data_IF_085224443347
#
_entry.id   IF_085224443347
#
_cell.length_a   1.000
_cell.length_b   1.000
_cell.length_c   1.000
_cell.angle_alpha   90.00
_cell.angle_beta   90.00
_cell.angle_gamma   90.00
#
_symmetry.space_group_name_H-M   'P 1'
#
loop_
_entity.id
_entity.type
_entity.pdbx_description
1 polymer ?
#
# COMPACT_ATOMS: atom_id res chain seq x y z
N UNK A 1 -9.49 -14.23 -11.46
CA UNK A 1 -9.46 -13.64 -9.76
C UNK A 1 -10.68 -13.69 -9.12
N UNK A 2 -12.10 -13.54 -9.80
CA UNK A 2 -13.32 -14.21 -8.86
C UNK A 2 -13.65 -15.32 -8.49
N UNK A 3 -13.06 -15.96 -10.17
CA UNK A 3 -13.58 -17.53 -10.15
C UNK A 3 -12.80 -18.28 -9.39
N UNK A 4 -11.46 -18.16 -9.68
CA UNK A 4 -10.23 -18.76 -9.51
C UNK A 4 -9.67 -18.33 -7.98
N UNK A 5 -9.49 -19.43 -6.84
CA UNK A 5 -9.42 -19.20 -5.54
C UNK A 5 -8.15 -19.09 -5.47
N UNK A 6 -6.85 -19.27 -6.56
CA UNK A 6 -5.63 -19.71 -6.88
C UNK A 6 -4.85 -18.87 -7.69
N UNK A 7 -5.46 -18.02 -8.30
CA UNK A 7 -5.19 -17.11 -9.03
C UNK A 7 -4.30 -16.51 -8.75
N UNK A 8 -3.75 -16.02 -7.59
CA UNK A 8 -2.45 -15.04 -7.25
C UNK A 8 -1.41 -16.18 -7.40
N UNK A 9 -1.03 -17.42 -6.98
CA UNK A 9 -0.22 -18.48 -7.36
C UNK A 9 0.24 -18.27 -8.59
N UNK A 10 -0.26 -17.90 -10.03
CA UNK A 10 0.12 -17.46 -10.99
C UNK A 10 0.37 -16.12 -10.94
N UNK A 11 -0.27 -15.52 -10.96
CA UNK A 11 0.59 -14.03 -10.70
C UNK A 11 1.43 -14.03 -9.66
N UNK A 12 1.89 -14.41 -8.96
CA UNK A 12 3.29 -14.43 -8.03
C UNK A 12 4.56 -14.83 -9.07
N UNK A 13 4.08 -16.01 -10.19
CA UNK A 13 5.28 -16.28 -11.07
C UNK A 13 5.26 -15.39 -12.42
N UNK A 14 4.66 -14.52 -12.38
CA UNK A 14 4.44 -13.73 -13.56
C UNK A 14 4.94 -12.54 -13.77
N UNK A 15 5.85 -12.35 -14.84
CA UNK A 15 6.82 -10.66 -14.52
C UNK A 15 5.69 -9.82 -14.67
N UNK A 16 5.49 -8.44 -14.24
CA UNK A 16 7.00 -7.89 -13.55
C UNK A 16 6.51 -8.67 -11.69
N UNK A 17 5.27 -9.30 -11.54
CA UNK A 17 5.33 -9.57 -10.08
C UNK A 17 5.66 -10.80 -9.53
N UNK A 18 6.96 -11.57 -9.92
CA UNK A 18 7.97 -12.42 -9.56
C UNK A 18 8.95 -12.15 -8.96
N UNK A 19 9.15 -10.13 -8.75
CA UNK A 19 9.99 -9.81 -8.93
C UNK A 19 10.10 -8.45 -7.82
N UNK A 20 11.58 -8.50 -7.22
CA UNK A 20 11.01 -6.67 -6.65
C UNK A 20 9.88 -6.02 -5.85
N UNK A 21 9.49 -5.53 -6.24
CA UNK A 21 8.49 -4.57 -5.28
C UNK A 21 6.82 -4.93 -5.51
N UNK A 22 7.01 -5.28 -7.00
CA UNK A 22 5.58 -4.77 -7.88
C UNK A 22 4.31 -5.19 -7.28
N UNK A 23 4.69 -6.83 -6.69
CA UNK A 23 3.14 -7.09 -6.06
C UNK A 23 2.80 -6.45 -4.83
N UNK A 24 3.97 -6.01 -3.73
CA UNK A 24 3.60 -5.71 -2.49
C UNK A 24 2.82 -4.19 -3.34
N UNK A 25 3.48 -3.08 -3.92
CA UNK A 25 3.09 -2.36 -4.71
C UNK A 25 0.99 -2.45 -4.87
N UNK A 26 0.97 -3.51 -5.13
CA UNK A 26 -0.41 -3.59 -5.93
C UNK A 26 -1.41 -3.91 -4.28
N UNK A 27 -0.67 -4.57 -3.27
CA UNK A 27 -0.92 -4.99 -2.11
C UNK A 27 -1.10 -3.85 -1.29
N UNK A 28 -0.44 -2.48 -1.23
CA UNK A 28 -0.51 -1.26 -0.64
C UNK A 28 -1.85 -1.12 -1.45
N UNK A 29 -1.87 -0.70 -2.72
CA UNK A 29 -2.99 -0.04 -3.62
C UNK A 29 -4.21 -0.71 -3.41
N UNK A 30 -4.49 -1.97 -3.15
CA UNK A 30 -5.72 -2.68 -2.88
C UNK A 30 -5.94 -2.39 -1.64
N UNK A 31 -5.14 -2.21 -0.75
CA UNK A 31 -5.87 -1.53 0.67
C UNK A 31 -5.71 -0.10 0.65
N UNK A 32 -5.01 0.59 -0.31
CA UNK A 32 -5.49 2.25 -0.22
C UNK A 32 -7.18 1.96 -1.16
N UNK A 33 -7.26 1.68 -2.18
CA UNK A 33 -8.66 1.58 -2.67
C UNK A 33 -9.58 1.17 -1.88
N UNK A 34 -9.28 -0.16 -1.14
CA UNK A 34 -10.42 -0.66 -0.22
C UNK A 34 -10.98 0.42 0.83
N UNK A 35 -9.91 1.32 1.39
CA UNK A 35 -10.62 2.42 2.04
C UNK A 35 -11.47 3.38 1.60
N UNK A 36 -11.37 3.70 0.68
CA UNK A 36 -11.54 4.44 -0.26
C UNK A 36 -13.20 3.81 -1.13
N UNK A 37 -13.05 2.67 -0.93
CA UNK A 37 -14.28 1.28 -2.05
C UNK A 37 -13.93 2.13 -3.34
N UNK A 38 -12.84 2.49 -3.96
CA UNK A 38 -13.14 2.43 -5.33
C UNK A 38 -12.17 0.95 -6.28
N UNK A 39 -13.19 0.83 -7.03
CA UNK A 39 -13.46 -0.37 -7.55
C UNK A 39 -12.82 -0.36 -8.96
N UNK A 40 -12.53 0.46 -9.65
CA UNK A 40 -12.53 0.78 -10.73
C UNK A 40 -10.82 0.86 -11.14
N UNK A 41 -10.07 0.27 -10.41
CA UNK A 41 -8.74 0.07 -10.20
C UNK A 41 -8.06 -0.65 -11.23
N UNK A 42 -8.08 -0.30 -12.67
CA UNK A 42 -7.67 -1.66 -13.85
C UNK A 42 -6.60 -1.05 -14.65
N UNK A 43 -5.93 -0.30 -14.10
CA UNK A 43 -4.84 0.06 -14.63
C UNK A 43 -3.61 0.74 -13.58
N UNK A 44 -2.37 0.74 -13.58
CA UNK A 44 -1.82 1.91 -12.76
C UNK A 44 -0.38 1.95 -13.55
N UNK A 45 0.09 3.34 -12.98
CA UNK A 45 1.17 3.72 -13.72
C UNK A 45 2.66 3.77 -12.82
N UNK A 46 3.62 3.74 -13.83
CA UNK A 46 5.21 3.76 -13.14
C UNK A 46 5.99 4.88 -13.98
N UNK A 47 6.65 5.44 -13.26
CA UNK A 47 7.81 6.34 -13.65
C UNK A 47 8.89 5.18 -14.61
N UNK A 48 8.30 5.47 -16.03
CA UNK A 48 9.29 4.30 -17.26
C UNK A 48 10.65 4.45 -17.12
N UNK A 49 10.97 5.56 -16.41
CA UNK A 49 12.91 6.34 -16.40
C UNK A 49 13.66 5.01 -15.21
N UNK A 50 12.49 4.43 -14.47
CA UNK A 50 13.14 3.43 -13.18
C UNK A 50 13.11 2.37 -13.63
N UNK A 51 12.11 1.62 -14.93
CA UNK A 51 11.56 0.41 -15.18
C UNK A 51 10.71 -0.27 -14.41
N UNK A 52 11.33 -1.54 -13.70
CA UNK A 52 10.66 -2.18 -13.14
C UNK A 52 10.88 -2.12 -11.41
N UNK A 53 11.85 -1.01 -10.91
CA UNK A 53 12.06 -1.21 -9.82
C UNK A 53 11.91 0.42 -9.32
N UNK A 54 10.21 0.79 -9.28
CA UNK A 54 9.78 1.89 -9.16
C UNK A 54 8.28 1.67 -8.82
N UNK A 55 8.15 2.66 -7.63
CA UNK A 55 6.71 3.14 -7.41
C UNK A 55 5.69 2.80 -8.03
N UNK A 56 4.02 2.58 -7.83
CA UNK A 56 2.78 2.68 -8.59
C UNK A 56 2.59 3.93 -8.01
N UNK A 57 2.31 5.05 -8.98
CA UNK A 57 1.68 6.06 -9.09
C UNK A 57 0.04 6.02 -8.73
N UNK A 58 -0.58 6.64 -7.76
CA UNK A 58 -1.83 6.69 -7.06
C UNK A 58 -2.62 7.13 -7.91
N UNK A 59 -3.03 7.53 -8.90
CA UNK A 59 -4.04 8.13 -9.84
C UNK A 59 -5.14 7.49 -9.73
N UNK A 60 -6.31 8.81 -10.46
CA UNK A 60 -7.88 8.00 -10.46
C UNK A 60 -8.30 7.74 -9.49
N UNK A 61 -8.29 8.11 -8.67
CA UNK A 61 -9.17 8.18 -7.27
C UNK A 61 -10.34 8.75 -7.11
N UNK A 62 -10.96 9.48 -8.24
CA UNK A 62 -12.27 10.07 -8.64
C UNK A 62 -13.78 9.27 -8.18
N UNK A 63 -13.46 7.87 -8.14
CA UNK A 63 -14.79 6.91 -8.14
C UNK A 63 -15.10 6.60 -6.60
N UNK A 64 -13.81 7.00 -5.84
CA UNK A 64 -13.18 6.43 -4.16
C UNK A 64 -14.83 7.63 -3.16
N UNK A 65 -15.12 7.17 -2.34
CA UNK A 65 -15.72 7.46 -1.07
C UNK A 65 -17.51 7.43 -1.75
N UNK A 66 -18.26 6.74 -2.87
CA UNK A 66 -19.47 6.32 -3.55
C UNK A 66 -20.18 6.16 -2.30
N UNK A 67 -19.82 5.04 -1.47
CA UNK A 67 -20.60 4.83 0.13
C UNK A 67 -19.85 4.62 0.93
N UNK A 68 -20.66 4.96 1.70
CA UNK A 68 -19.78 5.20 3.73
C UNK A 68 -20.45 3.63 4.04
N UNK A 69 -21.86 2.85 3.89
CA UNK A 69 -22.67 2.21 4.24
C UNK A 69 -22.41 0.93 3.99
N UNK A 70 -21.63 0.47 2.84
CA UNK A 70 -21.09 -0.94 2.46
C UNK A 70 -19.96 -0.93 2.26
N UNK A 71 -19.51 -2.21 2.41
CA UNK A 71 -17.90 -1.93 2.20
C UNK A 71 -17.77 -3.09 1.34
N UNK A 72 -16.45 -2.85 -0.07
CA UNK A 72 -16.66 -3.72 -1.11
C UNK A 72 -15.66 -4.49 -1.10
N UNK A 73 -16.11 -5.58 -0.14
CA UNK A 73 -14.62 -6.88 0.25
C UNK A 73 -14.37 -7.20 -1.37
N UNK A 74 -14.85 -8.16 -2.23
CA UNK A 74 -13.65 -7.55 -4.20
C UNK A 74 -12.80 -6.84 -4.29
N UNK A 75 -12.47 -5.85 -3.62
CA UNK A 75 -11.54 -5.16 -3.68
C UNK A 75 -10.20 -5.84 -2.83
N UNK A 76 -10.79 -6.10 -1.35
CA UNK A 76 -9.60 -6.97 -0.90
C UNK A 76 -9.22 -8.78 -1.40
N UNK A 77 -9.52 -9.06 -2.53
CA UNK A 77 -9.60 -10.13 -2.92
C UNK A 77 -7.66 -10.31 -3.35
N UNK A 78 -7.20 -8.97 -3.53
CA UNK A 78 -6.03 -9.15 -4.48
C UNK A 78 -5.12 -9.69 -2.91
N UNK A 79 -5.48 -9.19 -1.93
CA UNK A 79 -4.65 -8.79 -0.48
C UNK A 79 -4.89 -10.54 0.08
N UNK A 80 -6.23 -11.18 0.31
CA UNK A 80 -6.29 -12.67 0.64
C UNK A 80 -6.34 -13.69 0.00
N UNK A 81 -5.90 -13.67 -1.39
CA UNK A 81 -5.31 -14.63 -2.09
C UNK A 81 -3.86 -14.53 -2.45
N UNK A 82 -3.38 -13.17 -2.42
CA UNK A 82 -1.50 -13.20 -2.68
C UNK A 82 -1.04 -13.48 -0.83
N UNK A 83 -1.91 -12.92 0.01
CA UNK A 83 -1.19 -13.04 1.52
C UNK A 83 -0.12 -12.43 1.46
N UNK A 84 0.56 -11.69 0.99
CA UNK A 84 2.03 -10.61 1.08
C UNK A 84 1.43 -9.39 1.66
N UNK A 85 2.22 -8.54 2.16
CA UNK A 85 2.13 -7.16 2.56
C UNK A 85 3.22 -6.70 3.57
N UNK A 86 3.57 -5.74 2.55
CA UNK A 86 4.84 -4.51 3.67
C UNK A 86 4.85 -4.82 5.42
N UNK A 87 6.08 -5.13 5.65
CA UNK A 87 6.78 -4.67 7.21
C UNK A 87 5.97 -3.58 7.29
N UNK A 88 6.53 -2.39 6.49
CA UNK A 88 6.11 -1.11 7.32
C UNK A 88 4.44 -0.85 6.94
N UNK A 89 3.93 -0.94 5.83
CA UNK A 89 2.97 -1.20 5.65
C UNK A 89 1.75 -1.70 7.13
N UNK A 90 2.07 -3.14 7.33
CA UNK A 90 1.27 -3.92 8.34
C UNK A 90 1.22 -3.12 9.49
N UNK A 91 2.52 -2.39 9.91
CA UNK A 91 2.83 -1.88 11.20
C UNK A 91 2.13 -0.53 11.73
N UNK A 92 1.86 0.07 10.14
CA UNK A 92 1.20 1.46 10.40
C UNK A 92 -0.21 0.89 10.29
N UNK A 93 -0.93 0.22 9.55
CA UNK A 93 -1.85 0.20 10.03
C UNK A 93 -2.67 -0.82 11.31
N UNK A 94 -1.75 -1.38 12.14
CA UNK A 94 -1.63 -2.01 13.27
C UNK A 94 -1.69 -0.57 14.20
N UNK A 95 -1.22 0.61 14.13
CA UNK A 95 -0.69 1.62 14.77
C UNK A 95 -2.13 2.36 14.77
N UNK A 96 -2.83 2.95 13.21
CA UNK A 96 -3.79 3.14 12.92
C UNK A 96 -4.94 3.06 13.49
N UNK A 97 -5.23 2.02 13.51
CA UNK A 97 -5.94 0.92 15.01
C UNK A 97 -6.42 1.43 16.14
N UNK A 98 -5.65 2.23 16.92
CA UNK A 98 -5.57 2.22 17.98
C UNK A 98 -6.02 3.45 18.60
N UNK A 99 -6.95 3.58 19.27
CA UNK A 99 -7.64 5.03 20.12
C UNK A 99 -6.81 5.96 19.74
N UNK A 100 -5.61 6.56 20.22
CA UNK A 100 -4.57 7.50 19.94
C UNK A 100 -4.20 7.29 18.80
N UNK A 101 -4.53 6.81 17.45
CA UNK A 101 -3.81 7.32 16.35
C UNK A 101 -5.21 7.05 14.80
N UNK A 102 -6.47 6.82 15.91
CA UNK A 102 -7.71 6.80 14.97
C UNK A 102 -7.75 7.19 13.57
N UNK A 103 -7.73 6.25 12.30
CA UNK A 103 -7.40 6.39 11.10
C UNK A 103 -8.43 7.72 10.83
N UNK A 104 -9.99 7.74 10.81
CA UNK A 104 -10.82 8.84 10.89
C UNK A 104 -10.69 10.47 11.40
N UNK A 105 -9.85 9.77 12.49
CA UNK A 105 -9.44 11.50 13.22
C UNK A 105 -8.23 12.09 12.47
N UNK A 106 -7.21 11.28 12.13
CA UNK A 106 -6.17 11.58 10.96
C UNK A 106 -6.70 12.46 10.14
N UNK A 107 -7.36 11.63 9.31
CA UNK A 107 -7.99 11.93 7.84
C UNK A 107 -8.62 13.66 8.27
N UNK A 108 -9.83 13.75 9.18
CA UNK A 108 -10.23 14.46 9.04
C UNK A 108 -9.72 15.74 9.53
N UNK A 109 -8.48 15.87 10.35
CA UNK A 109 -7.19 16.36 10.31
C UNK A 109 -6.89 16.82 9.23
N UNK A 110 -6.39 16.26 8.99
CA UNK A 110 -5.24 16.05 7.26
C UNK A 110 -6.31 17.02 6.25
N UNK A 111 -7.64 16.92 6.80
CA UNK A 111 -8.70 17.40 4.94
C UNK A 111 -8.94 19.37 6.04
N UNK A 112 -8.94 19.69 6.89
CA UNK A 112 -9.45 20.61 8.06
C UNK A 112 -8.90 21.65 7.21
N UNK A 113 -7.70 21.91 6.39
CA UNK A 113 -7.24 23.15 6.07
C UNK A 113 -7.44 23.42 4.22
N UNK A 114 -8.15 22.39 3.82
CA UNK A 114 -8.73 22.73 2.64
C UNK A 114 -10.05 23.40 2.41
N UNK A 115 -9.91 23.99 1.43
CA UNK A 115 -10.95 25.28 0.96
C UNK A 115 -12.19 24.29 1.26
N UNK A 116 -12.50 23.37 0.37
CA UNK A 116 -13.57 22.58 0.34
C UNK A 116 -13.87 21.99 2.02
N UNK A 117 -13.19 22.57 2.68
CA UNK A 117 -13.86 21.76 4.15
C UNK A 117 -15.73 22.21 4.63
N UNK A 118 -15.68 20.83 4.68
CA UNK A 118 -15.48 19.52 4.99
C UNK A 118 -15.14 18.57 3.60
N UNK A 119 -14.21 18.06 3.51
CA UNK A 119 -13.97 17.44 2.07
C UNK A 119 -14.82 16.27 2.08
N UNK A 120 -14.79 15.25 3.48
CA UNK A 120 -15.49 14.24 3.67
C UNK A 120 -16.63 13.70 4.37
N UNK A 121 -17.61 13.57 4.43
CA UNK A 121 -18.80 13.46 5.90
C UNK A 121 -18.52 12.69 6.45
N UNK A 122 -18.66 12.78 8.03
CA UNK A 122 -18.64 12.19 9.07
C UNK A 122 -18.46 10.32 8.65
N UNK A 123 -19.94 10.03 8.21
CA UNK A 123 -19.94 8.66 7.79
C UNK A 123 -18.65 7.87 7.04
N UNK A 124 -17.64 8.46 6.03
CA UNK A 124 -16.91 8.12 4.92
C UNK A 124 -16.36 7.90 6.41
N UNK A 125 -15.51 8.97 6.95
CA UNK A 125 -14.62 8.94 8.16
C UNK A 125 -14.63 7.57 9.01
N UNK A 126 -15.54 7.50 9.25
CA UNK A 126 -15.99 5.93 10.46
C UNK A 126 -15.81 4.96 9.43
N UNK A 127 -16.26 4.57 8.26
CA UNK A 127 -16.51 3.76 7.07
C UNK A 127 -14.98 3.58 7.21
N UNK A 128 -13.23 4.51 7.02
CA UNK A 128 -12.37 4.07 6.50
C UNK A 128 -11.72 3.63 8.41
N UNK A 129 -12.29 3.63 9.47
CA UNK A 129 -12.13 2.79 10.71
C UNK A 129 -12.70 1.38 10.43
N UNK A 130 -13.42 1.00 10.69
CA UNK A 130 -14.44 0.07 9.99
C UNK A 130 -13.77 -1.02 9.29
N UNK A 131 -13.47 0.10 7.56
CA UNK A 131 -12.29 -0.74 6.85
C UNK A 131 -11.28 -1.02 6.99
N UNK A 132 -10.67 -0.26 8.08
CA UNK A 132 -9.17 -0.86 8.62
C UNK A 132 -9.25 -1.98 9.26
N UNK A 133 -10.27 -2.01 10.23
CA UNK A 133 -10.54 -3.27 11.16
C UNK A 133 -10.37 -4.83 10.37
N UNK A 134 -11.41 -4.52 8.73
CA UNK A 134 -11.56 -5.84 7.75
C UNK A 134 -9.69 -5.91 7.29
N UNK A 135 -9.56 -4.73 7.28
CA UNK A 135 -8.12 -5.02 6.48
C UNK A 135 -6.91 -5.92 7.20
N UNK A 136 -6.90 -5.39 8.63
CA UNK A 136 -6.35 -6.14 9.73
C UNK A 136 -7.08 -7.79 9.83
N UNK A 137 -8.19 -8.08 9.96
CA UNK A 137 -8.78 -9.43 9.88
C UNK A 137 -8.20 -10.07 8.66
N UNK A 138 -8.18 -9.71 7.57
CA UNK A 138 -7.58 -10.32 6.44
C UNK A 138 -6.34 -10.54 6.55
N UNK A 139 -5.60 -9.67 6.67
CA UNK A 139 -4.16 -9.80 7.26
C UNK A 139 -4.09 -10.88 8.48
N UNK A 140 -4.65 -11.12 9.26
CA UNK A 140 -4.65 -12.34 10.39
C UNK A 140 -4.51 -13.80 10.10
N UNK A 141 -5.79 -13.77 9.09
CA UNK A 141 -6.25 -14.95 9.10
C UNK A 141 -4.98 -14.67 7.62
N UNK A 142 -4.60 -14.61 6.94
CA UNK A 142 -3.00 -14.88 6.09
C UNK A 142 -1.90 -15.35 7.11
N UNK A 143 -1.71 -14.84 7.84
CA UNK A 143 -0.71 -14.79 8.90
C UNK A 143 -0.73 -16.58 9.61
N UNK A 144 -2.70 -16.80 9.93
CA UNK A 144 -2.40 -17.65 10.38
C UNK A 144 -2.31 -19.17 9.61
N UNK A 145 -2.72 -18.91 8.18
CA UNK A 145 -2.68 -19.86 7.33
C UNK A 145 -1.11 -20.06 6.65
N UNK A 146 -0.48 -19.26 6.91
CA UNK A 146 0.87 -18.94 5.84
C UNK A 146 2.13 -18.92 6.66
N UNK A 147 1.90 -18.48 7.80
CA UNK A 147 3.34 -17.94 8.72
C UNK A 147 3.35 -16.69 8.16
N UNK A 148 3.86 -16.12 9.52
CA UNK A 148 4.01 -14.28 9.82
C UNK A 148 5.09 -13.91 9.23
N UNK A 149 6.08 -14.76 8.57
CA UNK A 149 7.45 -14.21 7.63
C UNK A 149 7.12 -14.79 6.37
N UNK A 150 5.90 -15.24 5.41
CA UNK A 150 5.73 -15.71 4.26
C UNK A 150 4.89 -14.17 4.42
N UNK A 151 3.98 -13.77 5.51
CA UNK A 151 3.09 -13.05 5.25
C UNK A 151 3.87 -11.63 5.08
N UNK A 152 4.80 -11.38 5.69
CA UNK A 152 5.14 -9.88 6.36
C UNK A 152 6.45 -9.77 6.02
N UNK A 153 6.84 -9.22 4.54
CA UNK A 153 7.93 -8.54 3.99
C UNK A 153 8.46 -7.79 4.46
N UNK A 154 10.03 -7.52 4.97
CA UNK A 154 10.85 -6.37 5.23
C UNK A 154 10.92 -5.37 3.93
N UNK A 155 10.49 -4.21 3.99
CA UNK A 155 10.78 -3.33 2.83
C UNK A 155 12.43 -2.97 2.28
N UNK A 156 12.34 -3.96 1.42
CA UNK A 156 13.55 -4.02 0.34
C UNK A 156 13.81 -2.96 -0.45
N UNK A 157 13.69 -1.98 0.30
CA UNK A 157 13.98 -0.35 -0.76
C UNK A 157 15.87 -0.30 -1.12
N UNK A 158 16.40 -1.39 -1.88
CA UNK A 158 17.19 -1.38 -2.39
C UNK A 158 17.82 0.41 -2.80
N UNK A 159 16.80 0.73 -3.31
CA UNK A 159 17.07 2.03 -4.33
C UNK A 159 17.30 3.28 -3.13
N UNK A 160 16.52 2.94 -2.38
CA UNK A 160 16.15 4.09 -1.16
C UNK A 160 17.84 3.86 -0.26
N UNK A 161 18.76 2.89 -0.60
CA UNK A 161 20.14 3.12 0.13
C UNK A 161 20.76 3.63 -0.76
N UNK A 162 20.45 3.01 -1.78
CA UNK A 162 21.74 3.94 -2.93
C UNK A 162 21.64 5.21 -3.02
N UNK A 163 20.32 5.51 -2.92
CA UNK A 163 19.97 7.31 -3.35
C UNK A 163 20.33 8.19 -2.09
N UNK A 164 20.22 7.44 -0.79
CA UNK A 164 21.15 8.12 0.65
C UNK A 164 22.47 7.26 0.68
N UNK A 165 22.88 6.85 0.01
CA UNK A 165 24.56 6.37 0.11
C UNK A 165 25.39 7.33 -0.80
N UNK A 166 24.81 7.93 -1.81
CA UNK A 166 25.50 8.49 -3.14
C UNK A 166 26.04 10.28 -2.55
N UNK A 167 26.10 10.43 -1.25
CA UNK A 167 26.52 11.69 -0.36
C UNK A 167 28.19 11.44 0.23
N UNK A 168 28.64 10.01 -0.12
CA UNK A 168 30.03 10.17 0.94
C UNK A 168 31.54 9.55 0.20
N UNK A 169 31.45 10.09 -1.10
CA UNK A 169 32.90 9.49 -1.91
C UNK A 169 33.77 10.52 -2.33
N UNK A 170 33.98 11.01 -1.10
CA UNK A 170 36.12 11.69 -1.40
C UNK A 170 36.56 12.54 -2.65
N UNK A 171 36.47 13.66 -2.49
CA UNK A 171 37.59 14.93 -3.10
C UNK A 171 38.51 14.15 -2.25
N UNK A 172 39.32 13.32 -2.02
CA UNK A 172 40.90 13.55 -1.70
C UNK A 172 41.42 14.29 -2.90
N UNK A 173 41.96 15.38 -2.80
CA UNK A 173 42.93 16.21 -3.46
C UNK A 173 44.17 15.24 -2.92
N UNK A 174 44.87 14.82 -3.84
CA UNK A 174 46.65 14.39 -3.38
C UNK A 174 47.35 15.55 -4.46
N UNK A 175 48.25 15.95 -3.01
CA UNK A 175 49.22 16.93 -3.89
C UNK A 175 50.94 16.23 -4.25
N UNK A 176 50.80 16.13 -5.65
CA UNK A 176 52.13 15.82 -5.84
C UNK A 176 52.20 15.93 -7.20
N UNK A 177 53.74 16.71 -7.66
CA UNK A 177 54.27 16.70 -9.01
C UNK A 177 53.31 17.55 -10.65
N UNK A 178 53.73 18.57 -10.84
CA UNK A 178 54.94 18.67 -11.11
C UNK A 178 55.10 20.49 -11.47
#
# INVERSE_FOLDING_TARGET
WEVDPDYCDEVKQTPPFDRGSRLLDIMDMTIFDFFMGNMDRHHYETFEKFGNETFIIHLDNGRGFGKHSHDELSILVPLSQCCRVRKSTHLRLQLLAKEEYQLSRLMEESLLHDRLHPVLIQPHLEAMDRRLRLVLQVLAVCVEKEGYSKVVEVDDHHWAREARGGRDTATHRNPGHR
#
